data_IF_712903803512
#
_entry.id   IF_712903803512
#
_cell.length_a   1.000
_cell.length_b   1.000
_cell.length_c   1.000
_cell.angle_alpha   90.00
_cell.angle_beta   90.00
_cell.angle_gamma   90.00
#
_symmetry.space_group_name_H-M   'P 1'
#
loop_
_entity.id
_entity.type
_entity.pdbx_description
1 polymer ?
#
# COMPACT_ATOMS: atom_id res chain seq x y z
N UNK A 1 28.74 -15.71 16.40
CA UNK A 1 27.68 -15.43 16.37
C UNK A 1 26.81 -15.03 15.51
N UNK A 2 26.66 -15.66 14.08
CA UNK A 2 26.15 -15.35 13.10
C UNK A 2 24.51 -14.10 13.66
N UNK A 3 24.53 -13.22 13.17
CA UNK A 3 23.28 -12.40 13.29
C UNK A 3 22.31 -12.75 12.28
N UNK A 4 21.71 -13.93 12.34
CA UNK A 4 20.55 -13.82 12.06
C UNK A 4 19.91 -12.85 10.73
N UNK A 5 20.29 -12.37 9.65
CA UNK A 5 19.83 -11.88 8.94
C UNK A 5 18.76 -11.59 7.91
N UNK A 6 17.78 -11.41 9.60
CA UNK A 6 16.43 -11.46 9.57
C UNK A 6 16.27 -9.79 9.01
N UNK A 7 15.16 -10.49 7.51
CA UNK A 7 14.61 -8.87 7.02
C UNK A 7 14.41 -8.43 7.93
N UNK A 8 13.89 -6.99 8.02
CA UNK A 8 12.85 -6.32 9.36
C UNK A 8 11.52 -6.58 8.81
N UNK A 9 10.55 -6.71 10.03
CA UNK A 9 9.44 -6.77 9.70
C UNK A 9 8.93 -5.03 9.06
N UNK A 10 7.26 -5.46 8.07
CA UNK A 10 7.02 -3.78 8.09
C UNK A 10 5.62 -3.52 7.88
N UNK A 11 5.47 -2.54 8.48
CA UNK A 11 3.94 -2.10 8.50
C UNK A 11 3.67 -0.85 7.62
N UNK A 12 2.87 -1.22 6.93
CA UNK A 12 2.01 -0.34 5.80
C UNK A 12 0.95 -0.01 5.91
N UNK A 13 0.97 1.80 6.34
CA UNK A 13 -0.23 2.26 6.23
C UNK A 13 -0.45 3.60 5.30
N UNK A 14 -1.65 3.23 4.39
CA UNK A 14 -2.10 4.00 3.27
C UNK A 14 -2.78 5.08 3.43
N UNK A 15 -3.14 5.94 3.65
CA UNK A 15 -3.99 6.99 3.15
C UNK A 15 -4.52 7.23 1.55
N UNK A 16 -5.44 6.33 1.49
CA UNK A 16 -5.74 5.95 0.12
C UNK A 16 -6.32 7.28 -0.98
N UNK A 17 -7.25 8.01 -0.29
CA UNK A 17 -7.46 8.99 -0.68
C UNK A 17 -6.32 10.24 -1.24
N UNK A 18 -5.33 10.19 -0.56
CA UNK A 18 -4.24 11.20 -0.62
C UNK A 18 -3.67 10.69 -2.06
N UNK A 19 -3.17 9.57 -1.86
CA UNK A 19 -2.08 8.93 -3.22
C UNK A 19 -3.93 9.28 -4.34
N UNK A 20 -5.02 8.51 -4.46
CA UNK A 20 -5.44 8.22 -5.38
C UNK A 20 -5.95 9.80 -5.91
N UNK A 21 -6.00 10.84 -5.48
CA UNK A 21 -6.41 12.34 -6.03
C UNK A 21 -5.04 12.80 -6.47
N UNK A 22 -4.14 12.63 -6.16
CA UNK A 22 -2.76 13.82 -5.71
C UNK A 22 -2.20 12.69 -7.41
N UNK A 23 -1.92 11.82 -7.27
CA UNK A 23 -1.08 11.17 -8.83
C UNK A 23 -2.36 11.23 -10.00
N UNK A 24 -3.47 11.24 -9.99
CA UNK A 24 -4.72 11.61 -10.92
C UNK A 24 -4.78 13.35 -11.25
N UNK A 25 -5.00 14.11 -10.04
CA UNK A 25 -4.48 15.47 -10.52
C UNK A 25 -3.27 16.10 -10.65
N UNK A 26 -2.09 15.45 -10.27
CA UNK A 26 -0.80 15.73 -10.66
C UNK A 26 -0.18 15.64 -11.93
N UNK A 27 -0.47 14.19 -11.68
CA UNK A 27 0.11 13.08 -13.17
C UNK A 27 -0.95 12.42 -14.04
N UNK A 28 -2.06 13.24 -14.12
CA UNK A 28 -2.75 12.52 -15.07
C UNK A 28 -3.19 11.35 -15.40
N UNK A 29 -2.79 10.53 -14.22
CA UNK A 29 -2.94 8.78 -14.11
C UNK A 29 -3.17 8.18 -12.74
N UNK A 30 -3.43 6.75 -13.23
CA UNK A 30 -3.91 6.34 -11.78
C UNK A 30 -3.32 5.53 -11.03
N UNK A 31 -2.73 5.80 -9.37
CA UNK A 31 -1.95 4.92 -8.28
C UNK A 31 -2.26 3.48 -9.10
N UNK A 32 -0.65 3.28 -9.09
CA UNK A 32 -0.56 1.92 -9.15
C UNK A 32 -0.01 1.37 -7.52
N UNK A 33 -1.20 0.93 -6.58
CA UNK A 33 -0.86 0.46 -5.51
C UNK A 33 0.30 -0.92 -5.55
N UNK A 34 0.20 -1.71 -6.55
CA UNK A 34 1.09 -2.83 -6.50
C UNK A 34 2.47 -2.37 -6.27
N UNK A 35 2.53 -1.42 -7.33
CA UNK A 35 4.00 -0.85 -7.00
C UNK A 35 4.42 -0.33 -5.69
N UNK A 36 3.38 0.50 -4.97
CA UNK A 36 3.78 0.84 -3.65
C UNK A 36 4.11 -0.55 -3.06
N UNK A 37 3.54 -1.53 -3.03
CA UNK A 37 3.23 -2.73 -2.24
C UNK A 37 4.84 -3.55 -2.68
N UNK A 38 4.87 -3.87 -3.56
CA UNK A 38 6.56 -4.12 -4.37
C UNK A 38 7.46 -3.14 -3.40
N UNK A 39 7.55 -1.81 -3.18
CA UNK A 39 8.16 -1.31 -3.15
C UNK A 39 8.80 -1.65 -1.17
N UNK A 40 7.47 -1.54 -0.79
CA UNK A 40 7.57 -2.05 0.97
C UNK A 40 7.84 -3.57 1.20
N UNK A 41 7.96 -4.62 -0.26
CA UNK A 41 8.41 -5.75 0.46
C UNK A 41 9.88 -5.75 0.08
N UNK A 42 10.55 -5.04 -0.51
CA UNK A 42 11.79 -4.65 -0.68
C UNK A 42 12.41 -4.35 0.77
N UNK A 43 11.80 -3.06 0.94
CA UNK A 43 12.03 -3.08 3.02
C UNK A 43 11.97 -3.78 3.72
N UNK A 44 11.39 -5.10 3.98
CA UNK A 44 11.19 -5.81 4.70
C UNK A 44 9.83 -6.87 4.72
N UNK A 45 9.75 -7.90 5.49
CA UNK A 45 8.81 -8.63 5.22
C UNK A 45 7.24 -7.89 5.75
N UNK A 46 6.05 -7.79 4.98
CA UNK A 46 5.06 -6.80 5.15
C UNK A 46 4.58 -7.74 5.90
N UNK A 47 4.14 -7.12 7.49
CA UNK A 47 3.31 -7.93 8.58
C UNK A 47 1.52 -7.72 8.16
N UNK A 48 1.22 -6.39 8.13
CA UNK A 48 0.30 -5.56 7.88
C UNK A 48 0.46 -4.46 7.11
N UNK A 49 -1.31 -4.38 6.12
CA UNK A 49 -0.77 -3.64 5.13
C UNK A 49 -2.49 -2.80 5.05
N UNK A 50 -2.73 -1.64 5.78
CA UNK A 50 -4.46 -0.92 5.94
C UNK A 50 -3.51 -0.09 5.46
N UNK A 51 -5.02 0.50 4.18
CA UNK A 51 -5.66 1.68 3.02
C UNK A 51 -6.50 2.24 4.23
N UNK A 52 -6.53 3.78 4.46
CA UNK A 52 -7.88 4.33 4.70
C UNK A 52 -8.60 5.10 3.87
N UNK A 53 -9.66 5.26 3.75
CA UNK A 53 -10.65 5.87 2.76
C UNK A 53 -12.19 5.90 3.07
N UNK A 54 -12.76 7.17 2.31
CA UNK A 54 -13.93 6.80 2.29
C UNK A 54 -14.54 6.27 0.97
N UNK A 55 -14.68 4.47 1.60
CA UNK A 55 -15.00 3.33 0.41
C UNK A 55 -16.23 3.93 -0.11
N UNK A 56 -17.14 4.40 0.49
CA UNK A 56 -18.42 4.92 -0.65
C UNK A 56 -18.14 5.59 -1.77
N UNK A 57 -17.24 6.54 -1.63
CA UNK A 57 -16.87 7.26 -2.67
C UNK A 57 -15.87 6.68 -3.88
N UNK A 58 -15.66 5.34 -3.50
CA UNK A 58 -14.86 4.35 -4.68
C UNK A 58 -15.14 3.17 -4.90
N UNK A 59 -16.59 2.92 -5.14
CA UNK A 59 -17.19 1.54 -5.60
C UNK A 59 -16.50 0.14 -6.07
N UNK A 60 -15.59 0.99 -6.90
CA UNK A 60 -14.80 0.45 -7.68
C UNK A 60 -13.58 -0.35 -7.34
N UNK A 61 -12.64 0.50 -6.80
CA UNK A 61 -11.34 0.51 -6.13
C UNK A 61 -11.30 -0.30 -5.12
N UNK A 62 -11.13 -1.93 -4.96
CA UNK A 62 -11.51 -2.75 -3.76
C UNK A 62 -10.56 -3.61 -4.13
N UNK A 63 -10.17 -3.77 -5.04
CA UNK A 63 -9.37 -5.44 -5.06
C UNK A 63 -8.31 -5.68 -4.41
N UNK A 64 -7.07 -4.42 -4.40
CA UNK A 64 -5.91 -4.89 -3.59
C UNK A 64 -5.60 -4.78 -2.29
N UNK A 65 -6.37 -3.96 -1.90
CA UNK A 65 -5.99 -4.07 -0.32
C UNK A 65 -6.79 -4.66 0.72
N UNK A 66 -7.70 -5.48 0.03
CA UNK A 66 -8.89 -6.11 1.30
C UNK A 66 -7.93 -8.04 1.06
N UNK A 67 -6.74 -8.35 0.81
CA UNK A 67 -6.05 -9.86 1.04
C UNK A 67 -5.61 -10.02 1.85
N UNK A 68 -5.83 -9.65 3.35
CA UNK A 68 -5.61 -9.68 4.64
C UNK A 68 -6.39 -9.47 5.68
N UNK A 69 -7.78 -10.16 5.69
CA UNK A 69 -8.61 -10.51 6.62
C UNK A 69 -8.58 -11.37 7.05
#
# INVERSE_FOLDING_TARGET
>A
MSYENRRPDVAVFIDFENVYVSVRDKLNANPNFEAIMDRCSDLGRVVISRAYADWYRYPRVTSALYANA
#
